data_IF_698732746660
#
_entry.id   IF_698732746660
#
_cell.length_a   1.000
_cell.length_b   1.000
_cell.length_c   1.000
_cell.angle_alpha   90.00
_cell.angle_beta   90.00
_cell.angle_gamma   90.00
#
_symmetry.space_group_name_H-M   'P 1'
#
loop_
_entity.id
_entity.type
_entity.pdbx_description
1 polymer ?
#
# COMPACT_ATOMS: atom_id res chain seq x y z
N UNK A 1 25.47 63.77 9.36
CA UNK A 1 26.66 64.29 8.43
C UNK A 1 27.59 63.31 9.24
N UNK A 2 28.38 62.66 9.54
CA UNK A 2 28.82 62.01 7.81
C UNK A 2 30.01 60.53 8.51
N UNK A 3 29.88 59.60 7.18
CA UNK A 3 30.46 58.84 7.46
C UNK A 3 31.99 58.30 7.75
N UNK A 4 32.44 57.20 8.22
CA UNK A 4 33.55 56.17 7.26
C UNK A 4 34.26 55.31 8.21
N UNK A 5 33.76 53.55 8.01
CA UNK A 5 33.90 52.82 7.12
C UNK A 5 35.88 52.53 7.97
N UNK A 6 35.51 51.05 7.87
CA UNK A 6 36.56 50.40 8.37
C UNK A 6 35.83 48.60 8.08
N UNK A 7 36.82 47.86 7.09
CA UNK A 7 36.76 46.64 6.70
C UNK A 7 38.05 45.77 7.11
N UNK A 8 37.57 44.58 7.57
CA UNK A 8 38.46 42.79 7.01
C UNK A 8 38.32 42.20 8.15
N UNK A 9 38.33 41.21 8.44
CA UNK A 9 38.61 39.97 7.03
C UNK A 9 37.89 38.93 7.61
N UNK A 10 37.82 37.06 6.80
CA UNK A 10 36.66 36.40 6.72
C UNK A 10 36.82 35.42 7.82
N UNK A 11 35.84 35.00 8.93
CA UNK A 11 35.94 33.55 8.95
C UNK A 11 35.54 32.37 8.74
N UNK A 12 36.29 31.58 7.97
CA UNK A 12 35.97 30.10 7.23
C UNK A 12 35.27 29.01 8.30
N UNK A 13 34.18 28.65 7.49
CA UNK A 13 33.67 27.17 7.81
C UNK A 13 33.79 26.60 9.46
N UNK A 14 32.64 26.26 9.74
CA UNK A 14 32.55 24.98 10.87
C UNK A 14 31.06 24.29 10.06
N UNK A 15 31.65 23.21 9.65
CA UNK A 15 29.87 22.36 9.73
C UNK A 15 29.20 21.85 10.74
N UNK A 16 28.21 22.67 10.39
CA UNK A 16 27.01 21.98 11.57
C UNK A 16 26.52 21.10 10.35
N UNK A 17 26.55 19.49 11.58
CA UNK A 17 26.09 18.76 10.81
C UNK A 17 24.99 18.58 10.62
N UNK A 18 24.07 17.91 9.81
CA UNK A 18 23.05 17.62 9.12
C UNK A 18 22.38 16.18 10.10
N UNK A 19 21.69 16.78 11.24
CA UNK A 19 20.85 15.52 11.96
C UNK A 19 19.82 15.46 11.21
N UNK A 20 19.78 14.29 10.39
CA UNK A 20 18.87 13.68 9.59
C UNK A 20 17.84 13.25 10.69
N UNK A 21 16.57 13.33 10.14
CA UNK A 21 15.58 12.78 11.29
C UNK A 21 16.00 11.34 11.52
N UNK A 22 15.79 10.63 12.17
CA UNK A 22 16.03 9.15 12.93
C UNK A 22 15.18 8.59 12.14
N UNK A 23 14.91 8.39 10.72
CA UNK A 23 14.17 7.27 10.44
C UNK A 23 13.91 5.83 11.42
N UNK A 24 12.82 5.99 11.73
CA UNK A 24 12.11 4.66 12.41
C UNK A 24 11.90 3.76 11.06
N UNK A 25 12.72 3.17 11.19
CA UNK A 25 13.27 1.86 10.56
C UNK A 25 12.07 0.78 11.52
N UNK A 26 10.91 0.80 11.21
CA UNK A 26 10.02 -0.19 11.35
C UNK A 26 10.89 -1.41 10.57
N UNK A 27 10.88 -2.70 11.66
CA UNK A 27 10.87 -3.81 11.31
C UNK A 27 10.52 -4.63 10.24
N UNK A 28 10.48 -4.64 9.04
CA UNK A 28 10.06 -5.27 8.21
C UNK A 28 9.88 -6.84 8.74
N UNK A 29 8.44 -7.14 9.24
CA UNK A 29 8.34 -8.46 9.52
C UNK A 29 8.66 -9.56 8.97
N UNK A 30 9.68 -10.07 8.85
CA UNK A 30 10.77 -11.26 8.40
C UNK A 30 9.71 -12.42 8.48
N UNK A 31 8.23 -12.44 8.32
CA UNK A 31 7.19 -13.23 8.24
C UNK A 31 6.65 -13.25 6.54
N UNK A 32 7.73 -12.46 5.53
CA UNK A 32 7.48 -12.50 4.30
C UNK A 32 7.67 -13.79 4.13
N UNK A 33 6.97 -14.90 4.22
CA UNK A 33 7.25 -16.10 3.52
C UNK A 33 6.85 -15.31 1.82
N UNK A 34 7.78 -14.95 1.06
CA UNK A 34 7.46 -15.01 -0.03
C UNK A 34 6.66 -15.53 -1.11
N UNK A 35 5.71 -15.66 -1.37
CA UNK A 35 4.48 -16.30 -2.20
C UNK A 35 5.69 -17.16 -3.08
N UNK A 36 5.87 -18.15 -3.21
CA UNK A 36 6.98 -18.96 -4.23
C UNK A 36 5.74 -18.80 -5.83
N UNK A 37 6.33 -18.25 -6.73
CA UNK A 37 5.46 -18.25 -7.89
C UNK A 37 4.83 -19.91 -7.68
N UNK A 38 3.77 -19.87 -7.96
CA UNK A 38 3.16 -21.16 -8.69
C UNK A 38 4.06 -21.73 -9.51
N UNK A 39 4.40 -22.89 -9.45
CA UNK A 39 5.55 -23.21 -10.93
C UNK A 39 4.84 -23.44 -11.94
N UNK A 40 5.30 -23.29 -13.04
CA UNK A 40 4.73 -23.05 -14.54
C UNK A 40 3.79 -24.16 -14.86
N UNK A 41 4.39 -25.18 -14.13
CA UNK A 41 3.40 -26.99 -14.62
C UNK A 41 2.38 -26.89 -13.36
N UNK A 42 1.78 -25.88 -11.94
CA UNK A 42 1.13 -26.08 -10.96
C UNK A 42 0.13 -26.12 -12.24
N UNK A 43 -1.17 -27.50 -11.84
CA UNK A 43 -2.72 -27.22 -12.08
C UNK A 43 -3.53 -26.43 -11.05
N UNK A 44 -4.52 -26.17 -11.86
CA UNK A 44 -5.75 -25.32 -10.66
C UNK A 44 -5.33 -26.29 -9.38
N UNK A 45 -6.17 -27.63 -9.32
CA UNK A 45 -6.17 -27.94 -8.30
C UNK A 45 -5.24 -28.02 -7.56
N UNK A 46 -4.24 -28.24 -8.16
CA UNK A 46 -3.14 -27.95 -7.12
C UNK A 46 -2.53 -26.98 -6.40
N UNK A 47 -2.58 -25.85 -6.89
CA UNK A 47 -2.88 -24.31 -6.54
C UNK A 47 -3.64 -23.95 -5.18
N UNK A 48 -5.10 -25.41 -5.47
CA UNK A 48 -6.11 -25.20 -4.95
C UNK A 48 -5.98 -25.45 -2.78
N UNK A 49 -5.37 -26.44 -3.28
CA UNK A 49 -4.74 -27.64 -2.11
C UNK A 49 -5.39 -26.74 -0.69
N UNK A 50 -3.86 -26.22 -0.65
CA UNK A 50 -3.66 -24.88 0.48
C UNK A 50 -5.52 -24.38 0.70
N UNK A 51 -6.22 -23.78 0.03
CA UNK A 51 -7.28 -23.29 0.42
C UNK A 51 -8.23 -24.15 0.78
N UNK A 52 -8.87 -24.92 0.88
CA UNK A 52 -9.37 -26.12 1.01
C UNK A 52 -10.51 -25.70 1.92
N UNK A 53 -9.98 -25.10 2.90
CA UNK A 53 -11.15 -24.90 3.87
C UNK A 53 -12.03 -23.48 3.67
N UNK A 54 -11.86 -22.77 2.47
CA UNK A 54 -12.06 -21.49 2.32
C UNK A 54 -13.58 -21.97 0.88
N UNK A 55 -14.11 -21.12 0.51
CA UNK A 55 -14.60 -21.04 -0.86
C UNK A 55 -13.98 -20.19 -1.91
N UNK A 56 -13.27 -20.74 -2.38
CA UNK A 56 -12.34 -19.96 -3.28
C UNK A 56 -12.84 -20.05 -4.76
N UNK A 57 -13.80 -18.29 -4.97
CA UNK A 57 -14.04 -18.31 -6.18
C UNK A 57 -13.32 -17.66 -7.27
N UNK A 58 -13.90 -17.95 -8.67
CA UNK A 58 -13.27 -17.34 -10.13
C UNK A 58 -13.54 -15.74 -9.78
N UNK A 59 -12.45 -14.94 -10.10
CA UNK A 59 -12.48 -13.44 -10.43
C UNK A 59 -12.83 -13.18 -11.59
N UNK A 60 -14.69 -12.65 -11.46
CA UNK A 60 -15.32 -12.42 -12.69
C UNK A 60 -15.36 -11.01 -13.09
N UNK A 61 -15.83 -10.83 -14.77
CA UNK A 61 -15.72 -9.48 -15.07
C UNK A 61 -16.86 -8.47 -14.34
N UNK A 62 -17.91 -8.93 -13.65
CA UNK A 62 -18.64 -8.37 -12.99
C UNK A 62 -17.68 -7.66 -11.73
N UNK A 63 -16.69 -8.31 -11.00
CA UNK A 63 -15.63 -7.88 -10.05
C UNK A 63 -14.63 -6.79 -10.68
N UNK A 64 -14.23 -6.81 -11.89
CA UNK A 64 -13.43 -5.52 -12.40
C UNK A 64 -14.17 -4.31 -12.39
N UNK A 65 -15.79 -4.58 -12.70
CA UNK A 65 -16.19 -3.37 -12.61
C UNK A 65 -16.13 -3.09 -11.16
N UNK A 66 -16.41 -3.27 -10.15
CA UNK A 66 -16.72 -3.00 -8.64
C UNK A 66 -15.02 -2.74 -8.06
N UNK A 67 -14.02 -3.23 -8.78
CA UNK A 67 -12.40 -2.77 -8.85
C UNK A 67 -12.48 -1.08 -9.29
N UNK A 68 -12.45 -1.07 -10.61
CA UNK A 68 -12.93 0.22 -11.24
C UNK A 68 -13.48 0.86 -10.93
N UNK A 69 -14.26 0.84 -9.81
CA UNK A 69 -15.20 1.51 -9.52
C UNK A 69 -14.37 2.44 -7.80
N UNK A 70 -13.52 1.25 -7.43
CA UNK A 70 -12.73 1.92 -6.45
C UNK A 70 -11.92 2.48 -6.47
N UNK A 71 -10.56 1.96 -7.78
CA UNK A 71 -9.95 2.45 -8.41
C UNK A 71 -9.81 4.35 -8.84
N UNK A 72 -11.71 4.27 -9.28
CA UNK A 72 -11.48 5.60 -9.57
C UNK A 72 -11.30 6.70 -9.26
N UNK A 73 -11.64 6.55 -7.58
CA UNK A 73 -11.02 7.59 -6.94
C UNK A 73 -9.60 8.23 -6.69
N UNK A 74 -8.64 6.74 -5.86
CA UNK A 74 -7.48 7.33 -6.11
C UNK A 74 -6.59 7.62 -7.37
N UNK A 75 -6.63 7.10 -8.45
CA UNK A 75 -6.43 7.93 -9.63
C UNK A 75 -5.94 9.14 -9.62
N UNK A 76 -7.23 9.83 -10.11
CA UNK A 76 -7.56 11.55 -10.05
C UNK A 76 -6.53 12.37 -8.93
N UNK A 77 -6.21 12.04 -7.73
CA UNK A 77 -6.04 12.30 -6.50
C UNK A 77 -4.29 12.24 -6.58
N UNK A 78 -3.59 11.26 -7.68
CA UNK A 78 -2.24 10.78 -7.52
C UNK A 78 -1.51 10.17 -6.09
N UNK A 79 -3.08 9.65 -5.10
CA UNK A 79 -2.93 8.54 -4.29
C UNK A 79 -2.76 7.02 -4.83
N UNK A 80 -2.84 7.00 -5.59
CA UNK A 80 -2.78 5.27 -6.36
C UNK A 80 -0.88 5.28 -6.53
N UNK A 81 -0.90 4.41 -5.60
CA UNK A 81 0.39 3.35 -5.82
C UNK A 81 0.08 1.76 -6.11
N UNK A 82 1.38 0.83 -6.46
CA UNK A 82 1.57 -0.87 -6.82
C UNK A 82 1.32 -1.26 -5.40
N UNK A 83 1.10 -0.74 -3.98
CA UNK A 83 0.74 -1.78 -3.38
C UNK A 83 -0.95 -1.24 -2.91
N UNK A 84 -1.69 -0.26 -3.30
CA UNK A 84 -2.94 -0.24 -3.07
C UNK A 84 -3.59 -1.26 -4.36
N UNK A 85 -3.10 -1.43 -5.15
CA UNK A 85 -3.65 -2.11 -6.42
C UNK A 85 -4.31 -3.25 -5.98
N UNK A 86 -3.60 -3.96 -5.05
CA UNK A 86 -3.87 -5.44 -4.25
C UNK A 86 -5.31 -5.21 -3.72
N UNK A 87 -4.84 -4.08 -2.95
CA UNK A 87 -6.56 -3.54 -1.56
C UNK A 87 -7.22 -3.16 -2.42
N UNK A 88 -7.79 -2.45 -3.98
CA UNK A 88 -8.65 -2.44 -4.95
C UNK A 88 -8.82 -3.17 -4.75
N UNK A 89 -8.38 -4.27 -5.24
CA UNK A 89 -8.95 -6.06 -6.20
C UNK A 89 -9.85 -6.33 -4.78
N UNK A 90 -9.02 -6.59 -4.00
CA UNK A 90 -9.51 -7.21 -2.85
C UNK A 90 -10.84 -6.67 -2.23
N UNK A 91 -10.74 -5.30 -2.23
CA UNK A 91 -11.92 -4.64 -1.98
C UNK A 91 -13.30 -4.45 -3.34
N UNK A 92 -12.58 -4.64 -4.50
CA UNK A 92 -13.78 -4.81 -5.28
C UNK A 92 -14.42 -5.98 -5.25
N UNK A 93 -13.84 -7.10 -4.97
CA UNK A 93 -14.03 -8.38 -4.96
C UNK A 93 -15.14 -8.28 -4.02
N UNK A 94 -14.96 -7.95 -2.80
CA UNK A 94 -15.66 -8.22 -1.57
C UNK A 94 -17.03 -6.93 -2.11
N UNK A 95 -16.95 -5.99 -2.68
CA UNK A 95 -18.18 -4.93 -3.00
C UNK A 95 -19.04 -5.68 -3.48
N UNK A 96 -18.40 -6.74 -4.60
CA UNK A 96 -19.23 -7.42 -5.53
C UNK A 96 -19.86 -8.38 -4.90
N UNK A 97 -19.38 -9.33 -4.25
CA UNK A 97 -20.05 -9.94 -2.82
C UNK A 97 -20.81 -9.53 -1.94
N UNK A 98 -20.64 -8.10 -1.33
CA UNK A 98 -21.51 -7.80 -0.59
C UNK A 98 -21.00 -8.67 0.90
N UNK A 99 -19.68 -8.95 0.94
CA UNK A 99 -19.06 -9.42 1.90
C UNK A 99 -18.28 -8.55 3.26
N UNK A 100 -18.03 -8.92 3.82
CA UNK A 100 -16.57 -8.00 4.79
C UNK A 100 -15.06 -8.54 4.28
N UNK A 101 -13.99 -7.56 4.02
CA UNK A 101 -12.87 -7.67 4.31
C UNK A 101 -12.81 -7.71 5.89
N UNK A 102 -11.87 -9.20 6.51
CA UNK A 102 -11.26 -8.92 7.65
C UNK A 102 -9.32 -8.90 7.10
N UNK A 103 -8.96 -7.72 7.75
CA UNK A 103 -7.82 -7.22 7.69
C UNK A 103 -7.22 -6.58 8.63
N UNK A 104 -5.88 -6.57 8.88
CA UNK A 104 -5.27 -5.66 9.55
C UNK A 104 -4.98 -3.99 8.87
N UNK A 105 -4.98 -4.15 7.51
CA UNK A 105 -4.35 -3.04 7.11
C UNK A 105 -5.82 -2.10 7.11
N UNK A 106 -6.75 -1.49 8.08
CA UNK A 106 -7.97 -0.61 8.20
C UNK A 106 -8.45 0.11 7.36
N UNK A 107 -6.48 1.16 7.83
CA UNK A 107 -6.24 2.20 7.03
C UNK A 107 -6.19 2.55 5.36
N UNK A 108 -6.07 1.44 4.91
CA UNK A 108 -5.97 1.93 2.93
C UNK A 108 -7.84 0.84 2.80
N UNK A 109 -8.55 0.04 3.59
CA UNK A 109 -9.63 -0.56 2.88
C UNK A 109 -10.74 0.98 3.26
N UNK A 110 -10.70 1.29 4.51
CA UNK A 110 -11.74 2.50 5.03
C UNK A 110 -11.80 3.73 4.07
N UNK A 111 -10.88 3.78 3.27
CA UNK A 111 -10.91 4.91 2.54
C UNK A 111 -11.61 4.63 1.10
N UNK A 112 -12.24 3.35 0.84
CA UNK A 112 -12.73 2.65 -0.10
C UNK A 112 -14.12 2.55 0.03
N UNK A 113 -14.99 3.32 -1.01
CA UNK A 113 -16.93 3.66 -1.31
C UNK A 113 -16.95 2.51 -0.86
N UNK A 114 -18.42 2.02 -0.05
CA UNK A 114 -19.40 0.63 0.36
C UNK A 114 -18.04 -0.43 0.25
N UNK A 115 -17.05 -0.49 1.01
CA UNK A 115 -16.37 -1.81 1.28
C UNK A 115 -16.75 -2.12 2.62
N UNK A 116 -17.20 -2.92 3.26
CA UNK A 116 -17.43 -3.03 4.89
C UNK A 116 -16.12 -3.88 5.60
N UNK A 117 -15.48 -3.68 6.60
CA UNK A 117 -14.32 -3.82 6.93
C UNK A 117 -14.61 -4.82 8.41
N UNK A 118 -13.75 -5.75 8.59
CA UNK A 118 -13.79 -6.56 9.76
C UNK A 118 -11.74 -6.83 10.43
N UNK A 119 -12.19 -6.02 11.68
CA UNK A 119 -10.44 -6.28 12.08
C UNK A 119 -10.09 -7.46 12.65
N UNK A 120 -8.84 -7.90 13.28
CA UNK A 120 -8.35 -8.82 13.88
C UNK A 120 -7.33 -8.97 14.41
#
# INVERSE_FOLDING_TARGET
>A
MTATTGIDEPRRYSKLTTEKPSSSRWPRSANSRSARPLARDTTEAEALVPFRAFDVRPFTPEHVYHVAGIEANPRPRGEYHDDLATDIGIGGVARALGVSVLTRNVTDFERFDAVNIESY
#
